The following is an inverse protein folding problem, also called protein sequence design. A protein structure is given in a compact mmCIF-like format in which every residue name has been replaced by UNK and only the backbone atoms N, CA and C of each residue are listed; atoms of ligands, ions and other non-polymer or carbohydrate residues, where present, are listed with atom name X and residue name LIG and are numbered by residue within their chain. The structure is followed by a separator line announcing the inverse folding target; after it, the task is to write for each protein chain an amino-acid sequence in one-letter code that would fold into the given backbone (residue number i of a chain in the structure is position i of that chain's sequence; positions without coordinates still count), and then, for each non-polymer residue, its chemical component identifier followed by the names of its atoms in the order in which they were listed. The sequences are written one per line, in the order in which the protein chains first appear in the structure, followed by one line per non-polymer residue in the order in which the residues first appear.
data_IF_074782452517
#
_entry.id   IF_074782452517
#
_cell.length_a   1.000
_cell.length_b   1.000
_cell.length_c   1.000
_cell.angle_alpha   90.00
_cell.angle_beta   90.00
_cell.angle_gamma   90.00
#
_symmetry.space_group_name_H-M   'P 1'
#
loop_
_entity.id
_entity.type
_entity.pdbx_description
1 polymer ?
#
# COMPACT_ATOMS: atom_id res chain seq x y z
N UNK A 1 38.89 54.63 56.16
CA UNK A 1 37.86 54.60 54.53
C UNK A 1 37.03 53.73 54.62
N UNK A 2 35.79 54.21 53.85
CA UNK A 2 34.00 54.24 53.84
C UNK A 2 34.26 52.46 53.00
N UNK A 3 32.51 52.27 52.73
CA UNK A 3 31.92 51.89 51.88
C UNK A 3 32.14 49.91 51.79
N UNK A 4 31.05 49.30 51.90
CA UNK A 4 29.52 49.55 51.34
C UNK A 4 28.99 48.21 51.46
N UNK A 5 27.43 48.49 51.99
CA UNK A 5 26.57 47.24 52.22
C UNK A 5 25.70 46.68 50.82
N UNK A 6 25.56 45.76 50.18
CA UNK A 6 25.02 45.34 49.12
C UNK A 6 24.00 44.43 49.28
N UNK A 7 22.75 44.91 49.18
CA UNK A 7 21.50 44.56 49.78
C UNK A 7 21.30 43.86 48.80
N UNK A 8 20.83 42.18 49.05
CA UNK A 8 20.43 41.46 47.93
C UNK A 8 18.98 41.45 47.81
N UNK A 9 17.97 41.55 46.27
CA UNK A 9 16.53 41.63 46.58
C UNK A 9 16.75 40.19 46.12
N UNK A 10 15.21 39.39 46.54
CA UNK A 10 15.06 37.83 46.28
C UNK A 10 13.98 38.56 44.68
N UNK A 11 14.39 37.54 43.78
CA UNK A 11 14.07 37.24 42.44
C UNK A 11 12.07 36.97 42.57
N UNK A 12 11.08 37.53 41.99
CA UNK A 12 10.27 37.04 41.93
C UNK A 12 10.11 35.83 41.10
N UNK A 13 9.34 34.79 41.32
CA UNK A 13 9.13 33.42 40.53
C UNK A 13 7.72 34.04 39.65
N UNK A 14 8.63 33.79 38.48
CA UNK A 14 7.81 33.96 37.15
C UNK A 14 6.89 32.61 37.18
N UNK A 15 5.17 32.17 36.92
CA UNK A 15 4.80 31.42 36.69
C UNK A 15 4.88 30.83 35.47
N UNK A 16 5.04 29.53 35.52
CA UNK A 16 5.54 28.48 34.27
C UNK A 16 3.88 28.44 33.45
N UNK A 17 3.87 28.61 32.03
CA UNK A 17 2.99 28.47 31.18
C UNK A 17 2.60 27.31 31.31
N UNK A 18 0.83 26.60 32.07
CA UNK A 18 0.45 25.59 31.93
C UNK A 18 0.02 25.28 30.00
N UNK A 19 0.52 23.89 29.78
CA UNK A 19 0.06 22.98 28.35
C UNK A 19 -0.99 22.31 28.84
N UNK A 20 -2.11 23.52 28.07
CA UNK A 20 -3.13 22.58 27.92
C UNK A 20 -3.62 21.26 26.57
N UNK A 21 -3.72 20.13 27.97
CA UNK A 21 -3.97 18.94 27.93
C UNK A 21 -5.04 18.95 26.45
N UNK A 22 -5.01 19.09 25.45
CA UNK A 22 -6.20 19.07 24.29
C UNK A 22 -5.25 17.68 23.60
N UNK A 23 -5.96 16.06 23.78
CA UNK A 23 -6.16 15.72 22.07
C UNK A 23 -5.49 16.13 21.31
N UNK A 24 -4.22 16.06 20.44
CA UNK A 24 -4.04 16.66 19.58
C UNK A 24 -4.46 15.57 19.00
N UNK A 25 -5.79 16.03 18.19
CA UNK A 25 -6.33 14.51 16.83
C UNK A 25 -4.94 14.17 15.90
N UNK A 26 -4.53 12.45 15.26
CA UNK A 26 -3.55 12.74 14.66
C UNK A 26 -3.75 13.64 13.36
N UNK A 27 -4.77 14.32 12.56
CA UNK A 27 -5.02 15.03 11.99
C UNK A 27 -4.33 16.32 12.44
N UNK A 28 -4.23 16.93 13.60
CA UNK A 28 -3.43 17.74 13.82
C UNK A 28 -1.85 17.70 14.09
N UNK A 29 -1.53 16.91 14.31
CA UNK A 29 -0.19 16.59 14.14
C UNK A 29 0.52 16.25 12.71
N UNK A 30 -0.19 15.74 12.02
CA UNK A 30 -0.04 15.59 10.46
C UNK A 30 -0.73 16.87 9.60
N UNK A 31 0.74 17.95 9.05
CA UNK A 31 0.12 18.57 8.15
C UNK A 31 -0.36 18.40 7.08
N UNK A 32 -1.76 19.18 6.84
CA UNK A 32 -2.47 18.50 5.14
C UNK A 32 -1.85 18.02 4.07
N UNK A 33 -0.69 18.65 4.02
CA UNK A 33 0.39 18.55 3.10
C UNK A 33 0.74 17.50 3.02
N UNK A 34 0.97 16.47 4.02
CA UNK A 34 1.26 15.57 4.86
C UNK A 34 0.37 14.26 4.06
N UNK A 35 -0.65 14.59 4.74
CA UNK A 35 -1.93 14.00 4.52
C UNK A 35 -2.06 13.70 2.75
N UNK A 36 -1.96 14.56 2.26
CA UNK A 36 -2.04 14.65 0.81
C UNK A 36 -1.23 14.00 0.31
N UNK A 37 -0.24 13.77 0.73
CA UNK A 37 1.21 13.11 0.06
C UNK A 37 0.90 12.15 0.54
N UNK A 38 0.32 11.23 1.65
CA UNK A 38 -0.24 10.29 1.71
C UNK A 38 -1.04 9.08 0.68
N UNK A 39 -1.94 10.56 0.75
CA UNK A 39 -2.95 9.40 0.03
C UNK A 39 -3.04 9.51 -1.75
N UNK A 40 -1.94 10.17 -2.09
CA UNK A 40 -1.20 10.12 -4.06
C UNK A 40 -0.46 8.94 -3.58
N UNK A 41 0.78 8.61 -2.43
CA UNK A 41 1.35 7.50 -2.90
C UNK A 41 0.14 6.35 -2.05
N UNK A 42 -1.08 6.30 -1.58
CA UNK A 42 -1.77 5.54 -1.58
C UNK A 42 -2.48 5.15 -3.13
N UNK A 43 -2.96 5.97 -3.94
CA UNK A 43 -3.55 5.81 -5.01
C UNK A 43 -2.45 4.86 -5.45
N UNK A 44 -1.43 5.50 -5.68
CA UNK A 44 -0.24 5.22 -6.50
C UNK A 44 0.16 3.87 -6.50
N UNK A 45 0.16 2.89 -4.94
CA UNK A 45 0.10 1.82 -4.44
C UNK A 45 -0.73 0.67 -4.92
N UNK A 46 -2.35 1.73 -4.86
CA UNK A 46 -3.02 0.55 -5.36
C UNK A 46 -3.60 -0.09 -6.68
N UNK A 47 -3.14 1.66 -7.58
CA UNK A 47 -3.19 0.95 -8.98
C UNK A 47 -2.11 0.48 -9.06
N UNK A 48 -1.05 0.14 -8.84
CA UNK A 48 0.36 -0.36 -9.30
C UNK A 48 -0.06 -1.95 -8.65
N UNK A 49 -1.06 -2.36 -7.96
CA UNK A 49 -1.23 -3.56 -7.50
C UNK A 49 -2.58 -3.94 -8.22
N UNK A 50 -3.41 -3.35 -8.22
CA UNK A 50 -4.22 -3.43 -9.30
C UNK A 50 -3.81 -3.85 -10.57
N UNK A 51 -2.70 -3.35 -11.63
CA UNK A 51 -1.87 -3.66 -12.36
C UNK A 51 -1.63 -5.14 -12.56
N UNK A 52 -0.58 -4.91 -11.43
CA UNK A 52 0.30 -6.29 -11.19
C UNK A 52 -0.79 -7.35 -11.40
N UNK A 53 -1.80 -7.46 -10.67
CA UNK A 53 -3.25 -8.26 -10.63
C UNK A 53 -3.80 -8.54 -11.81
N UNK A 54 -4.00 -7.84 -12.23
CA UNK A 54 -4.23 -7.62 -13.81
C UNK A 54 -3.26 -8.37 -14.94
N UNK A 55 -2.45 -8.26 -14.80
CA UNK A 55 -1.00 -8.45 -15.40
C UNK A 55 -0.99 -10.55 -15.13
N UNK A 56 -0.55 -10.44 -14.48
CA UNK A 56 -0.67 -11.87 -13.65
C UNK A 56 -2.68 -12.74 -14.53
N UNK A 57 -3.18 -12.25 -13.80
CA UNK A 57 -4.27 -12.62 -14.23
C UNK A 57 -4.42 -12.97 -16.10
N UNK A 58 -3.94 -11.85 -16.83
CA UNK A 58 -3.56 -12.10 -18.19
C UNK A 58 -2.54 -13.04 -18.87
N UNK A 59 -1.32 -13.00 -18.06
CA UNK A 59 -0.45 -14.31 -18.20
C UNK A 59 -1.10 -15.56 -17.99
N UNK A 60 -1.06 -15.93 -16.82
CA UNK A 60 -2.45 -16.75 -16.62
C UNK A 60 -3.44 -17.57 -17.56
N UNK A 61 -4.00 -16.70 -18.22
CA UNK A 61 -5.08 -16.89 -19.52
C UNK A 61 -4.23 -17.27 -20.76
N UNK A 62 -2.77 -16.54 -20.81
CA UNK A 62 -1.96 -16.65 -22.33
C UNK A 62 -1.33 -17.94 -21.98
N UNK A 63 -0.74 -18.42 -20.84
CA UNK A 63 -0.67 -19.56 -20.60
C UNK A 63 -1.26 -20.87 -20.71
N UNK A 64 -1.90 -21.12 -20.46
CA UNK A 64 -3.11 -21.75 -20.47
C UNK A 64 -4.02 -21.53 -21.93
N UNK A 65 -3.94 -20.99 -22.71
CA UNK A 65 -4.10 -21.28 -24.13
C UNK A 65 -2.98 -21.56 -25.00
N UNK A 66 -1.54 -21.34 -24.54
CA UNK A 66 -0.88 -21.52 -24.75
C UNK A 66 -0.54 -23.19 -24.75
N UNK A 67 -1.18 -23.98 -23.67
CA UNK A 67 -1.00 -25.56 -22.91
C UNK A 67 -2.28 -25.78 -23.96
N UNK A 68 -3.12 -25.69 -24.31
CA UNK A 68 -4.27 -25.79 -24.75
C UNK A 68 -4.03 -25.79 -26.33
N UNK A 69 -3.17 -24.84 -26.71
CA UNK A 69 -2.19 -25.28 -28.11
C UNK A 69 -1.79 -26.02 -28.14
N UNK A 70 -0.91 -26.25 -27.68
CA UNK A 70 0.52 -27.47 -27.84
C UNK A 70 -0.55 -28.65 -27.22
N UNK A 71 -1.32 -28.96 -26.69
CA UNK A 71 -2.45 -30.17 -26.41
C UNK A 71 -3.64 -30.16 -27.68
N UNK A 72 -3.69 -29.39 -28.28
CA UNK A 72 -4.40 -29.67 -29.51
C UNK A 72 -3.65 -30.40 -30.92
N UNK A 73 -2.33 -29.71 -30.48
CA UNK A 73 -1.18 -30.37 -31.56
C UNK A 73 -0.61 -31.48 -31.28
N UNK A 74 -0.65 -32.14 -29.87
CA UNK A 74 -0.53 -33.18 -29.39
C UNK A 74 -1.13 -34.56 -29.80
N UNK A 75 -0.33 -35.35 -30.71
CA UNK A 75 -1.32 -36.43 -30.83
C UNK A 75 -1.96 -37.33 -29.80
N UNK A 76 -1.14 -37.60 -29.48
CA UNK A 76 -1.05 -38.33 -27.95
C UNK A 76 -2.00 -38.02 -27.30
N UNK A 77 -2.21 -36.89 -26.43
CA UNK A 77 -3.49 -36.13 -26.05
C UNK A 77 -4.89 -36.01 -26.87
N UNK A 78 -4.33 -35.85 -28.01
CA UNK A 78 -6.06 -36.00 -29.00
C UNK A 78 -6.64 -37.10 -28.92
N UNK A 79 -5.77 -38.49 -29.38
CA UNK A 79 -5.78 -39.62 -29.44
C UNK A 79 -6.58 -40.36 -28.04
N UNK A 80 -6.28 -40.03 -27.15
CA UNK A 80 -6.49 -40.40 -25.22
C UNK A 80 -7.76 -39.06 -24.83
N UNK A 81 -8.11 -38.67 -25.60
CA UNK A 81 -9.29 -37.54 -24.72
C UNK A 81 -10.47 -37.48 -26.20
N UNK A 82 -10.02 -37.77 -27.08
CA UNK A 82 -10.86 -37.75 -28.53
C UNK A 82 -11.77 -39.26 -28.36
N UNK A 83 -13.23 -38.99 -28.36
CA UNK A 83 -14.16 -40.03 -28.01
C UNK A 83 -14.42 -40.29 -29.91
N UNK A 84 -13.14 -41.13 -30.82
CA UNK A 84 -13.53 -40.96 -31.85
C UNK A 84 -14.33 -42.69 -32.11
N UNK A 85 -15.68 -42.41 -31.90
CA UNK A 85 -16.53 -43.73 -31.45
C UNK A 85 -16.86 -43.58 -33.53
N UNK A 86 -16.40 -44.17 -34.64
CA UNK A 86 -16.83 -44.54 -35.49
C UNK A 86 -18.44 -44.85 -35.89
N UNK A 87 -18.95 -45.73 -35.30
CA UNK A 87 -19.92 -46.42 -34.97
C UNK A 87 -21.07 -45.55 -34.85
N UNK A 88 -20.70 -44.44 -34.42
CA UNK A 88 -21.84 -43.18 -34.36
C UNK A 88 -22.72 -42.60 -36.00
N UNK A 89 -21.25 -42.61 -36.92
CA UNK A 89 -21.71 -41.94 -38.12
C UNK A 89 -22.02 -43.10 -39.38
N UNK A 90 -22.83 -44.45 -38.68
CA UNK A 90 -22.79 -45.32 -39.89
C UNK A 90 -24.31 -45.75 -40.25
#
# INVERSE_FOLDING_TARGET
MTFVAKKNRPQAYQPKPQTTDKPATLKDLLNEETLAKLKSQQAELQAEEDRRQAEKRLQEEAARKAEQKRLENDFEYLLKNSNQDWRKYK
#
